data_IF_062037809411
#
_entry.id   IF_062037809411
#
_cell.length_a   1.000
_cell.length_b   1.000
_cell.length_c   1.000
_cell.angle_alpha   90.00
_cell.angle_beta   90.00
_cell.angle_gamma   90.00
#
_symmetry.space_group_name_H-M   'P 1'
#
loop_
_entity.id
_entity.type
_entity.pdbx_description
1 polymer ?
#
# COMPACT_ATOMS: atom_id res chain seq x y z
N UNK A 1 30.93 -38.84 2.17
CA UNK A 1 30.34 -39.62 3.40
C UNK A 1 29.37 -38.60 4.52
N UNK A 2 28.74 -37.92 3.93
CA UNK A 2 27.94 -37.06 4.52
C UNK A 2 26.82 -36.74 4.14
N UNK A 3 26.48 -37.96 3.40
CA UNK A 3 24.85 -37.95 2.31
C UNK A 3 23.77 -39.46 3.15
N UNK A 4 24.94 -40.02 4.25
CA UNK A 4 24.10 -41.17 4.51
C UNK A 4 23.37 -41.11 6.23
N UNK A 5 23.52 -39.43 6.70
CA UNK A 5 23.11 -39.57 7.80
C UNK A 5 21.91 -38.95 7.91
N UNK A 6 20.95 -38.78 6.88
CA UNK A 6 19.49 -38.16 6.69
C UNK A 6 18.40 -39.28 6.66
N UNK A 7 18.95 -40.78 6.73
CA UNK A 7 18.12 -41.65 6.19
C UNK A 7 17.43 -42.57 7.34
N UNK A 8 18.06 -42.11 8.56
CA UNK A 8 17.40 -42.98 9.53
C UNK A 8 17.11 -42.02 10.71
N UNK A 9 16.04 -41.15 10.47
CA UNK A 9 15.14 -40.34 11.68
C UNK A 9 14.09 -40.71 11.00
N UNK A 10 13.45 -41.51 10.35
CA UNK A 10 12.23 -41.73 9.43
C UNK A 10 11.80 -42.95 9.91
N UNK A 11 12.45 -43.41 11.13
CA UNK A 11 11.78 -44.88 11.35
C UNK A 11 11.44 -44.77 12.57
N UNK A 12 10.67 -43.83 13.21
CA UNK A 12 9.61 -43.65 14.06
C UNK A 12 8.24 -43.79 13.95
N UNK A 13 8.17 -44.00 12.35
CA UNK A 13 6.79 -44.33 11.82
C UNK A 13 6.21 -45.72 12.44
N UNK A 14 6.19 -46.39 14.12
CA UNK A 14 5.47 -47.37 13.94
C UNK A 14 4.33 -47.45 14.84
N UNK A 15 2.93 -47.65 14.63
CA UNK A 15 2.51 -48.48 15.55
C UNK A 15 2.11 -47.70 16.62
N UNK A 16 0.56 -46.85 16.09
CA UNK A 16 -0.99 -47.35 16.80
C UNK A 16 -2.13 -46.84 16.32
N UNK A 17 -3.16 -47.68 16.14
CA UNK A 17 -3.70 -48.83 15.66
C UNK A 17 -5.11 -49.20 15.44
N UNK A 18 -5.39 -49.66 14.49
CA UNK A 18 -6.34 -50.06 13.60
C UNK A 18 -7.72 -50.56 14.72
N UNK A 19 -8.71 -49.80 14.51
CA UNK A 19 -10.13 -49.79 14.73
C UNK A 19 -11.36 -50.14 14.15
N UNK A 20 -11.86 -51.07 13.61
CA UNK A 20 -13.31 -51.48 13.00
C UNK A 20 -13.82 -51.26 11.83
N UNK A 21 -14.10 -51.40 10.93
CA UNK A 21 -14.81 -51.45 9.79
C UNK A 21 -16.58 -52.22 9.77
N UNK A 22 -17.22 -51.14 9.42
CA UNK A 22 -18.79 -51.28 9.70
C UNK A 22 -19.59 -51.26 8.15
N UNK A 23 -19.58 -51.69 7.40
CA UNK A 23 -20.39 -51.54 6.47
C UNK A 23 -21.97 -51.05 6.47
N UNK A 24 -22.28 -50.23 5.56
CA UNK A 24 -24.17 -50.37 4.52
C UNK A 24 -23.78 -49.50 3.33
N UNK A 25 -23.98 -49.95 2.34
CA UNK A 25 -24.86 -49.29 1.33
C UNK A 25 -25.27 -47.95 0.68
N UNK A 26 -25.13 -47.20 -0.02
CA UNK A 26 -25.58 -45.88 -0.73
C UNK A 26 -25.24 -45.58 -1.76
N UNK A 27 -25.03 -45.73 -3.11
CA UNK A 27 -25.00 -45.14 -4.28
C UNK A 27 -25.68 -43.58 -4.33
N UNK A 28 -25.05 -42.66 -4.77
CA UNK A 28 -25.48 -41.40 -5.08
C UNK A 28 -24.42 -40.51 -5.84
N UNK A 29 -24.26 -40.63 -7.20
CA UNK A 29 -23.69 -39.43 -7.56
C UNK A 29 -23.76 -37.99 -7.49
N UNK A 30 -23.19 -37.56 -6.82
CA UNK A 30 -23.72 -35.74 -7.31
C UNK A 30 -22.14 -35.37 -7.17
N UNK A 31 -21.34 -35.44 -8.81
CA UNK A 31 -20.42 -34.23 -8.87
C UNK A 31 -20.56 -32.94 -8.97
N UNK A 32 -20.03 -32.09 -8.35
CA UNK A 32 -19.66 -30.56 -8.92
C UNK A 32 -19.43 -29.51 -7.73
N UNK A 33 -17.99 -29.11 -7.10
CA UNK A 33 -17.37 -28.40 -7.01
C UNK A 33 -17.64 -27.77 -5.66
N UNK A 34 -16.58 -27.90 -4.51
CA UNK A 34 -15.85 -27.13 -3.72
C UNK A 34 -14.97 -26.19 -4.72
N UNK A 35 -15.24 -25.20 -3.85
CA UNK A 35 -14.82 -23.93 -4.37
C UNK A 35 -14.05 -24.14 -3.07
N UNK A 36 -12.93 -24.44 -2.73
CA UNK A 36 -12.12 -24.41 -1.84
C UNK A 36 -12.07 -22.78 -2.22
N UNK A 37 -12.28 -21.79 -1.45
CA UNK A 37 -11.32 -20.53 -1.08
C UNK A 37 -10.35 -20.94 0.16
N UNK A 38 -9.18 -21.92 -0.58
CA UNK A 38 -8.13 -21.68 0.03
C UNK A 38 -7.64 -20.40 0.49
N UNK A 39 -8.11 -19.70 2.15
CA UNK A 39 -7.88 -18.50 2.15
C UNK A 39 -6.46 -19.31 2.79
N UNK A 40 -5.65 -18.75 2.00
CA UNK A 40 -4.50 -18.44 2.69
C UNK A 40 -5.16 -17.38 3.93
N UNK A 41 -3.79 -17.96 4.84
CA UNK A 41 -3.68 -17.13 5.99
C UNK A 41 -2.76 -15.54 5.58
N UNK A 42 -3.76 -14.89 4.91
CA UNK A 42 -3.32 -13.77 4.18
C UNK A 42 -3.09 -12.56 6.00
N UNK A 43 -1.74 -12.15 5.79
CA UNK A 43 -1.39 -11.31 6.37
C UNK A 43 -2.02 -10.05 6.27
N UNK A 44 -2.19 -9.43 7.76
CA UNK A 44 -2.99 -7.81 7.10
C UNK A 44 -1.88 -7.10 6.59
N UNK A 45 -2.39 -6.36 5.09
CA UNK A 45 -1.25 -5.68 4.92
C UNK A 45 -0.85 -4.83 5.89
N UNK A 46 -0.04 -4.28 6.03
CA UNK A 46 0.54 -2.85 6.63
C UNK A 46 1.61 -2.05 5.53
N UNK A 47 0.54 -0.82 5.48
CA UNK A 47 0.84 0.33 4.98
C UNK A 47 1.39 1.51 5.72
N UNK A 48 2.61 2.12 5.71
CA UNK A 48 2.28 3.47 6.49
C UNK A 48 2.89 4.40 4.91
N UNK A 49 2.37 5.94 5.95
CA UNK A 49 1.78 7.17 5.39
C UNK A 49 3.23 7.88 5.58
N UNK A 50 3.87 9.08 4.37
CA UNK A 50 4.81 9.99 5.03
C UNK A 50 4.22 11.02 4.41
N UNK A 51 3.76 12.41 5.28
CA UNK A 51 3.79 13.58 4.52
C UNK A 51 4.27 14.49 5.19
N UNK A 52 4.16 15.87 4.56
CA UNK A 52 5.42 17.18 5.14
C UNK A 52 4.71 17.71 6.26
N UNK A 53 3.49 17.79 6.32
CA UNK A 53 2.55 18.59 7.28
C UNK A 53 1.00 17.77 7.14
N UNK A 54 0.24 18.50 8.79
CA UNK A 54 -1.47 18.04 8.66
C UNK A 54 -1.84 19.78 8.72
N UNK A 55 -0.79 20.88 9.03
CA UNK A 55 -1.11 22.07 8.86
C UNK A 55 -1.97 22.83 7.99
N UNK A 56 -2.40 21.97 6.97
CA UNK A 56 -3.37 22.25 5.80
C UNK A 56 -4.71 21.55 5.80
N UNK A 57 -5.86 22.04 5.51
CA UNK A 57 -6.87 21.17 5.24
C UNK A 57 -6.79 19.78 4.55
N UNK A 58 -6.20 20.45 3.19
CA UNK A 58 -6.02 19.16 2.13
C UNK A 58 -5.32 17.94 2.96
N UNK A 59 -4.19 18.06 3.94
CA UNK A 59 -3.52 17.01 4.19
C UNK A 59 -4.52 16.47 5.45
N UNK A 60 -4.84 17.04 6.08
CA UNK A 60 -5.74 16.64 6.98
C UNK A 60 -6.89 15.52 6.36
N UNK A 61 -7.63 15.81 5.11
CA UNK A 61 -8.59 15.21 4.19
C UNK A 61 -8.39 14.17 3.95
N UNK A 62 -6.73 14.33 3.34
CA UNK A 62 -6.22 13.15 2.49
C UNK A 62 -5.89 11.53 3.25
N UNK A 63 -5.71 12.42 4.95
CA UNK A 63 -4.88 11.37 5.97
C UNK A 63 -6.22 10.68 6.01
N UNK A 64 -7.44 11.40 6.89
CA UNK A 64 -8.50 10.95 7.16
C UNK A 64 -8.81 10.16 5.67
N UNK A 65 -8.91 10.55 4.85
CA UNK A 65 -9.28 9.27 3.61
C UNK A 65 -8.53 8.50 3.34
N UNK A 66 -7.34 8.04 3.73
CA UNK A 66 -6.19 7.38 3.85
C UNK A 66 -7.16 5.86 4.62
N UNK A 67 -6.97 6.71 5.99
CA UNK A 67 -7.88 5.97 7.18
C UNK A 67 -8.64 5.32 6.85
N UNK A 68 -9.62 5.69 6.37
CA UNK A 68 -11.21 5.27 6.25
C UNK A 68 -10.77 3.97 5.20
N UNK A 69 -10.02 4.32 4.12
CA UNK A 69 -9.91 3.56 3.02
C UNK A 69 -9.25 2.36 3.72
N UNK A 70 -7.95 2.44 4.70
CA UNK A 70 -7.40 1.24 5.22
C UNK A 70 -8.46 0.34 5.90
N UNK A 71 -9.00 1.21 7.21
CA UNK A 71 -10.25 0.09 7.55
C UNK A 71 -11.28 -0.18 7.07
N UNK A 72 -11.91 0.26 5.97
CA UNK A 72 -12.83 -0.40 4.99
C UNK A 72 -12.22 -2.02 4.58
N UNK A 73 -11.12 -1.52 4.20
CA UNK A 73 -10.24 -2.84 3.50
C UNK A 73 -9.44 -3.85 4.56
N UNK A 74 -9.08 -3.28 5.63
CA UNK A 74 -9.29 -4.41 6.85
C UNK A 74 -7.23 -4.25 6.82
N UNK A 75 -6.90 -3.16 6.57
CA UNK A 75 -5.21 -2.73 6.32
C UNK A 75 -5.12 -2.26 7.52
N UNK A 76 -3.60 -2.50 7.99
CA UNK A 76 -3.19 -1.68 8.94
C UNK A 76 -2.21 -0.71 8.62
N UNK A 77 -3.02 0.67 8.98
CA UNK A 77 -2.27 1.74 8.69
C UNK A 77 -1.90 2.91 9.93
N UNK A 78 -0.75 3.25 9.54
CA UNK A 78 -0.07 4.22 10.33
C UNK A 78 0.27 5.39 9.49
N UNK A 79 0.52 6.69 9.82
CA UNK A 79 0.96 7.72 9.19
C UNK A 79 1.85 8.77 10.47
N UNK A 80 3.12 9.28 9.67
CA UNK A 80 3.58 10.03 10.08
C UNK A 80 3.81 11.32 9.40
N UNK A 81 3.95 12.84 10.11
CA UNK A 81 4.40 13.97 9.10
C UNK A 81 5.69 14.08 9.64
N UNK A 82 6.59 14.98 8.75
CA UNK A 82 7.77 15.95 9.36
C UNK A 82 7.29 16.69 10.85
N UNK A 83 8.66 16.99 11.64
CA UNK A 83 8.12 17.63 12.52
C UNK A 83 7.79 19.05 11.78
N UNK A 84 6.77 20.05 13.45
CA UNK A 84 6.14 20.99 12.50
C UNK A 84 6.87 21.98 12.36
N UNK A 85 8.30 22.52 12.60
CA UNK A 85 9.71 23.44 11.60
C UNK A 85 10.09 22.93 11.06
N UNK A 86 10.29 21.27 10.32
CA UNK A 86 10.58 21.56 9.52
C UNK A 86 9.80 20.75 8.05
N UNK A 87 8.32 21.08 8.06
CA UNK A 87 7.16 20.28 7.68
C UNK A 87 7.89 19.92 5.59
N UNK A 88 8.75 21.08 5.06
CA UNK A 88 8.26 20.53 3.94
C UNK A 88 10.14 20.10 3.96
N UNK A 89 10.78 19.94 4.65
CA UNK A 89 12.38 19.92 4.79
C UNK A 89 12.68 18.19 4.21
N UNK A 90 13.51 18.08 3.11
CA UNK A 90 13.74 17.12 2.70
C UNK A 90 14.89 16.17 3.69
N UNK A 91 15.59 16.61 4.47
CA UNK A 91 16.41 15.85 5.35
C UNK A 91 15.31 14.87 6.48
N UNK A 92 14.49 15.88 7.07
CA UNK A 92 13.50 15.73 7.98
C UNK A 92 12.70 14.73 7.28
N UNK A 93 12.39 14.51 6.09
CA UNK A 93 11.50 13.62 4.96
C UNK A 93 12.13 12.54 5.03
N UNK A 94 13.19 12.46 5.48
CA UNK A 94 14.30 10.97 4.84
C UNK A 94 14.59 10.16 5.97
N UNK A 95 14.42 11.12 7.27
CA UNK A 95 14.82 10.48 8.58
C UNK A 95 13.49 9.98 8.87
N UNK A 96 11.95 10.44 8.50
CA UNK A 96 10.89 9.65 8.73
C UNK A 96 10.79 8.34 7.65
N UNK A 97 11.36 8.45 6.36
CA UNK A 97 11.31 7.09 5.74
C UNK A 97 12.35 5.86 6.26
N UNK A 98 13.40 6.39 7.01
CA UNK A 98 14.20 5.61 7.36
C UNK A 98 13.73 4.79 8.68
N UNK A 99 13.17 5.85 9.60
CA UNK A 99 12.35 5.04 10.24
C UNK A 99 11.03 4.12 10.29
N UNK A 100 10.21 4.66 9.12
CA UNK A 100 9.52 3.40 8.84
C UNK A 100 9.90 2.41 8.11
N UNK A 101 11.37 2.43 7.58
CA UNK A 101 11.98 1.18 7.31
C UNK A 101 11.61 0.38 8.12
N UNK A 102 12.48 0.05 9.16
CA UNK A 102 12.72 -0.02 10.15
C UNK A 102 11.60 -0.74 10.77
N UNK A 103 10.07 -0.46 10.50
CA UNK A 103 9.22 -0.78 10.66
C UNK A 103 8.55 -2.33 10.08
N UNK A 104 9.45 -2.59 9.33
CA UNK A 104 9.02 -3.19 8.00
C UNK A 104 7.34 -3.33 7.43
N UNK A 105 6.84 -2.31 6.99
CA UNK A 105 5.62 -2.30 6.44
C UNK A 105 6.10 -2.50 4.76
N UNK A 106 4.68 -3.47 4.63
CA UNK A 106 4.54 -3.77 3.08
C UNK A 106 4.55 -2.83 1.78
N UNK A 107 4.16 -1.28 2.16
CA UNK A 107 4.10 -0.33 1.38
C UNK A 107 4.56 0.91 2.35
N UNK A 108 5.25 1.98 1.92
CA UNK A 108 5.36 3.21 2.14
C UNK A 108 4.99 4.06 0.86
N UNK A 109 3.78 4.73 1.33
CA UNK A 109 3.73 5.95 0.31
C UNK A 109 4.03 7.26 0.99
N UNK A 110 4.56 7.79 0.01
CA UNK A 110 4.73 9.56 0.39
C UNK A 110 4.58 10.20 -0.67
N UNK A 111 4.01 11.46 0.18
CA UNK A 111 3.77 12.65 -0.24
C UNK A 111 5.13 13.57 -0.22
N UNK A 112 6.16 13.42 -1.65
CA UNK A 112 7.59 14.05 -0.96
C UNK A 112 8.00 15.38 -1.12
N UNK A 113 8.73 15.95 -0.32
CA UNK A 113 9.15 16.96 -0.29
C UNK A 113 9.93 17.76 -0.87
N UNK A 114 10.64 16.73 -1.95
CA UNK A 114 11.75 17.15 -2.66
C UNK A 114 11.66 16.38 -4.24
N UNK A 115 11.63 16.76 -4.96
CA UNK A 115 11.70 15.77 -6.70
C UNK A 115 12.93 14.35 -6.62
N UNK A 116 14.02 15.53 -6.05
CA UNK A 116 15.08 14.41 -6.07
C UNK A 116 15.58 14.13 -4.79
N UNK A 117 15.51 15.42 -3.46
CA UNK A 117 16.40 15.34 -2.29
C UNK A 117 16.06 13.99 -1.57
N UNK A 118 15.17 13.17 -1.55
CA UNK A 118 14.80 11.81 -1.11
C UNK A 118 14.98 10.52 -1.88
N UNK A 119 15.30 10.38 -2.98
CA UNK A 119 15.33 9.35 -3.57
C UNK A 119 16.38 8.14 -3.65
N UNK A 120 17.27 8.42 -2.55
CA UNK A 120 18.42 7.74 -1.82
C UNK A 120 17.37 7.02 -0.89
N UNK A 121 16.60 7.55 -0.24
CA UNK A 121 15.91 6.36 0.93
C UNK A 121 14.89 5.85 0.57
N UNK A 122 14.25 6.48 -0.66
CA UNK A 122 12.88 5.59 -1.86
C UNK A 122 13.80 4.56 -2.12
N UNK A 123 15.04 4.52 -2.88
CA UNK A 123 15.95 3.73 -3.14
C UNK A 123 16.15 2.23 -2.03
N UNK A 124 16.75 3.11 -0.83
CA UNK A 124 16.37 2.08 0.64
C UNK A 124 15.37 1.39 0.67
N UNK A 125 14.55 1.92 0.64
CA UNK A 125 12.56 0.93 0.81
C UNK A 125 13.04 0.06 0.01
N UNK A 126 12.71 0.51 -1.39
CA UNK A 126 12.90 -0.72 -2.49
C UNK A 126 14.10 -1.45 -2.20
N UNK A 127 15.25 -1.05 -1.92
CA UNK A 127 15.89 -2.28 -1.99
C UNK A 127 15.63 -3.70 -0.70
N UNK A 128 15.12 -2.84 0.12
CA UNK A 128 14.43 -3.64 1.59
C UNK A 128 13.09 -4.82 1.24
N UNK A 129 12.66 -4.63 -0.02
CA UNK A 129 11.39 -4.90 -0.45
C UNK A 129 10.18 -4.49 -0.06
N UNK A 130 10.24 -2.83 0.08
CA UNK A 130 8.85 -2.59 0.66
C UNK A 130 8.69 -1.89 -0.47
N UNK A 131 7.25 -2.01 -0.74
CA UNK A 131 6.52 -1.44 -2.02
C UNK A 131 6.69 0.28 -2.01
N UNK A 132 7.49 1.13 -2.40
CA UNK A 132 6.86 2.73 -2.71
C UNK A 132 5.99 3.25 -3.96
N UNK A 133 5.32 4.09 -2.84
CA UNK A 133 3.88 4.91 -4.16
C UNK A 133 4.45 5.97 -3.48
N UNK A 134 3.87 6.73 -4.65
CA UNK A 134 4.42 8.51 -4.00
C UNK A 134 2.88 8.96 -4.17
N UNK A 135 2.21 9.77 -3.40
CA UNK A 135 0.99 10.78 -3.77
C UNK A 135 1.49 11.96 -3.85
N UNK A 136 0.23 13.19 -4.31
CA UNK A 136 0.54 14.76 -4.80
C UNK A 136 1.48 14.97 -5.48
N UNK A 137 2.67 14.94 -5.34
CA UNK A 137 3.50 14.89 -5.83
C UNK A 137 4.52 13.97 -6.96
N UNK A 138 5.10 14.18 -7.69
CA UNK A 138 6.54 13.41 -8.08
C UNK A 138 7.95 12.94 -7.83
N UNK A 139 8.64 12.15 -7.73
CA UNK A 139 10.10 12.13 -7.47
C UNK A 139 10.87 11.69 -9.05
N UNK A 140 11.99 11.66 -9.18
CA UNK A 140 12.35 11.44 -10.05
C UNK A 140 13.16 9.81 -10.48
N UNK A 141 12.82 9.71 -9.23
CA UNK A 141 13.29 8.27 -8.49
C UNK A 141 12.55 7.01 -9.20
N UNK A 142 13.73 5.89 -10.17
CA UNK A 142 12.60 4.73 -10.84
C UNK A 142 12.04 3.67 -9.95
N UNK A 143 12.44 3.60 -8.62
CA UNK A 143 11.95 2.89 -7.41
C UNK A 143 10.62 2.97 -7.00
N UNK A 144 9.97 4.13 -7.63
CA UNK A 144 8.58 4.34 -7.09
C UNK A 144 7.39 3.47 -8.19
N UNK A 145 6.96 2.68 -7.45
CA UNK A 145 6.08 1.25 -8.19
C UNK A 145 4.42 2.49 -8.82
N UNK A 146 3.86 2.64 -8.11
CA UNK A 146 2.96 4.20 -9.13
C UNK A 146 3.14 5.38 -8.05
N UNK A 147 2.69 6.48 -9.30
CA UNK A 147 2.93 7.77 -8.52
C UNK A 147 0.90 8.23 -9.01
N UNK A 148 0.42 8.90 -7.50
CA UNK A 148 -1.09 8.77 -7.73
C UNK A 148 -0.71 10.81 -7.42
N UNK A 149 -1.14 11.56 -8.60
CA UNK A 149 -0.64 12.89 -8.35
C UNK A 149 -2.24 13.21 -9.37
N UNK A 150 -2.70 14.54 -9.06
CA UNK A 150 -3.64 15.52 -10.08
C UNK A 150 -3.00 15.64 -11.12
N UNK A 151 -3.81 15.91 -12.30
CA UNK A 151 -3.63 16.85 -13.31
C UNK A 151 -3.45 17.88 -13.07
N UNK A 152 -3.02 18.61 -12.80
CA UNK A 152 -2.81 20.17 -12.10
C UNK A 152 -3.03 21.45 -13.52
N UNK A 153 -2.19 21.11 -14.39
CA UNK A 153 -2.57 21.47 -15.57
C UNK A 153 -4.48 21.79 -16.15
N UNK A 154 -4.49 20.28 -16.22
CA UNK A 154 -6.40 20.42 -16.34
C UNK A 154 -6.59 21.26 -15.33
N UNK A 155 -6.43 20.92 -13.83
CA UNK A 155 -6.76 21.91 -12.84
C UNK A 155 -7.06 23.48 -13.38
N UNK A 156 -5.86 23.95 -13.60
CA UNK A 156 -5.54 25.68 -13.96
C UNK A 156 -6.25 26.02 -15.08
N UNK A 157 -6.51 24.69 -16.00
CA UNK A 157 -7.30 25.13 -17.20
C UNK A 157 -8.95 24.89 -16.70
N UNK A 158 -9.53 24.27 -16.16
CA UNK A 158 -10.57 24.40 -15.80
C UNK A 158 -10.89 25.02 -14.96
N UNK A 159 -9.71 25.75 -13.98
CA UNK A 159 -10.17 26.83 -13.16
C UNK A 159 -10.19 28.37 -14.27
N UNK A 160 -9.43 28.26 -15.14
CA UNK A 160 -9.14 29.19 -15.81
C UNK A 160 -10.18 29.72 -16.89
N UNK A 161 -10.87 28.82 -17.62
CA UNK A 161 -12.23 28.37 -18.62
C UNK A 161 -13.62 28.88 -17.20
N UNK A 162 -13.42 28.41 -16.21
CA UNK A 162 -14.94 28.97 -15.08
C UNK A 162 -14.47 30.35 -14.87
N UNK A 163 -13.85 31.15 -15.30
CA UNK A 163 -13.97 33.10 -15.39
C UNK A 163 -13.33 33.93 -14.18
N UNK A 164 -12.18 33.78 -13.42
CA UNK A 164 -12.30 35.24 -13.03
C UNK A 164 -12.84 35.68 -11.51
N UNK A 165 -13.23 33.99 -10.69
CA UNK A 165 -13.33 34.20 -9.25
C UNK A 165 -12.62 33.47 -8.54
N UNK A 166 -11.97 33.97 -7.37
CA UNK A 166 -10.51 33.45 -6.28
C UNK A 166 -10.31 32.08 -6.56
N UNK A 167 -9.01 31.80 -6.67
CA UNK A 167 -8.61 30.23 -6.41
C UNK A 167 -9.52 29.16 -5.57
N UNK A 168 -10.38 29.65 -4.71
CA UNK A 168 -10.60 28.88 -3.47
C UNK A 168 -11.90 27.77 -3.60
N UNK A 169 -12.44 27.79 -4.94
CA UNK A 169 -13.44 26.89 -5.62
C UNK A 169 -13.08 26.00 -6.51
N UNK A 170 -11.72 26.21 -7.01
CA UNK A 170 -11.21 25.23 -8.02
C UNK A 170 -11.12 23.73 -7.40
N UNK A 171 -10.75 23.73 -6.49
CA UNK A 171 -10.24 23.03 -5.48
C UNK A 171 -11.75 21.77 -5.18
N UNK A 172 -11.86 21.87 -4.89
CA UNK A 172 -13.88 21.41 -4.20
C UNK A 172 -14.44 20.51 -5.36
N UNK A 173 -14.45 21.28 -6.73
CA UNK A 173 -15.09 20.03 -7.72
C UNK A 173 -13.87 19.37 -9.01
N UNK A 174 -12.37 19.48 -8.17
CA UNK A 174 -11.45 18.56 -8.50
C UNK A 174 -10.87 17.55 -8.14
N UNK A 175 -11.31 17.69 -7.08
CA UNK A 175 -10.49 16.63 -5.90
C UNK A 175 -11.30 15.36 -5.13
N UNK A 176 -12.71 15.92 -4.95
CA UNK A 176 -13.82 15.59 -4.26
C UNK A 176 -15.38 14.44 -5.16
N UNK A 177 -14.75 14.45 -6.31
CA UNK A 177 -15.15 13.21 -7.30
C UNK A 177 -15.02 12.26 -7.22
N UNK A 178 -14.47 11.99 -6.30
CA UNK A 178 -13.68 9.91 -5.97
C UNK A 178 -14.98 9.33 -5.84
N UNK A 179 -16.04 9.04 -6.35
CA UNK A 179 -17.03 7.58 -5.68
C UNK A 179 -17.09 6.80 -5.95
N UNK A 180 -15.70 6.14 -7.13
CA UNK A 180 -15.26 5.08 -7.48
C UNK A 180 -13.90 5.26 -7.93
N UNK A 181 -12.81 4.58 -7.49
CA UNK A 181 -11.82 3.99 -7.98
C UNK A 181 -11.36 4.36 -9.61
N UNK A 182 -12.31 4.40 -10.59
CA UNK A 182 -12.03 4.50 -12.27
C UNK A 182 -11.68 5.67 -12.34
N UNK A 183 -11.92 6.76 -11.34
CA UNK A 183 -11.78 8.45 -11.87
C UNK A 183 -10.56 9.23 -10.93
N UNK A 184 -9.62 8.60 -10.84
CA UNK A 184 -8.83 9.08 -10.26
C UNK A 184 -8.08 9.53 -12.01
N UNK A 185 -7.92 10.88 -12.38
CA UNK A 185 -7.77 11.12 -13.82
C UNK A 185 -5.92 11.44 -12.81
N UNK A 186 -4.81 10.01 -13.89
CA UNK A 186 -3.53 10.49 -13.59
C UNK A 186 -2.92 9.42 -13.65
N UNK A 187 -3.90 8.09 -12.17
CA UNK A 187 -2.98 6.80 -12.38
C UNK A 187 -2.42 6.40 -13.02
N UNK A 188 -0.93 6.64 -13.44
CA UNK A 188 0.25 6.04 -13.74
C UNK A 188 0.61 4.94 -13.10
N UNK A 189 -0.24 3.82 -12.91
CA UNK A 189 0.16 2.87 -12.27
C UNK A 189 1.34 1.25 -13.34
N UNK A 190 2.59 1.94 -13.43
CA UNK A 190 3.52 0.93 -14.25
C UNK A 190 2.75 -0.63 -13.63
N UNK A 191 2.15 -1.14 -14.35
CA UNK A 191 1.67 -2.56 -14.06
C UNK A 191 3.15 -3.70 -14.11
N UNK A 192 4.06 -3.91 -13.25
CA UNK A 192 4.88 -5.18 -13.13
C UNK A 192 3.54 -6.87 -13.20
#
# INVERSE_FOLDING_TARGET
MKKKMMALVLAVVMSASATACGSSTGTTETKGEKTEDAASEEGTVVVAQAMPTLNNPWYVQFANGSKDMAEKLGIKFSQVTNPGDSEWDPEAQIGIIENLIATEPDVIEIDPTSTDGINTAIEEAATMGITVVTSGSRTSSEHVSCSITADNYQGGVSCGKRDGKTFEWCWEDYCFGCDTWKRCYGCTCKRF
#
